data_IF_490350061692
#
_entry.id   IF_490350061692
#
_cell.length_a   1.000
_cell.length_b   1.000
_cell.length_c   1.000
_cell.angle_alpha   90.00
_cell.angle_beta   90.00
_cell.angle_gamma   90.00
#
_symmetry.space_group_name_H-M   'P 1'
#
loop_
_entity.id
_entity.type
_entity.pdbx_description
1 polymer ?
#
# COMPACT_ATOMS: atom_id res chain seq x y z
N UNK A 1 27.52 -11.48 -13.17
CA UNK A 1 26.52 -11.25 -14.40
C UNK A 1 27.62 -11.08 -15.37
N UNK A 2 27.05 -11.49 -16.77
CA UNK A 2 28.14 -11.00 -17.58
C UNK A 2 27.95 -9.18 -18.12
N UNK A 3 27.22 -8.38 -17.30
CA UNK A 3 27.28 -7.16 -17.55
C UNK A 3 26.87 -6.54 -15.74
N UNK A 4 27.74 -5.39 -14.84
CA UNK A 4 27.61 -5.27 -13.82
C UNK A 4 27.48 -4.14 -13.38
N UNK A 5 26.34 -3.51 -12.83
CA UNK A 5 26.68 -1.42 -12.94
C UNK A 5 27.41 -1.66 -11.86
N UNK A 6 28.42 -0.60 -12.44
CA UNK A 6 29.07 0.22 -11.95
C UNK A 6 29.02 1.18 -10.62
N UNK A 7 29.57 1.25 -9.71
CA UNK A 7 29.07 2.46 -8.50
C UNK A 7 28.68 3.29 -9.06
N UNK A 8 29.13 4.37 -10.13
CA UNK A 8 28.57 5.61 -11.16
C UNK A 8 27.78 5.43 -11.65
N UNK A 9 27.17 4.49 -12.15
CA UNK A 9 25.70 3.64 -12.83
C UNK A 9 25.01 3.73 -11.91
N UNK A 10 25.62 3.26 -10.73
CA UNK A 10 24.01 3.32 -9.53
C UNK A 10 24.22 4.38 -8.86
N UNK A 11 24.94 5.85 -8.90
CA UNK A 11 24.74 6.83 -8.22
C UNK A 11 23.61 7.45 -9.74
N UNK A 12 23.96 7.48 -10.65
CA UNK A 12 23.16 8.39 -11.49
C UNK A 12 22.21 7.76 -11.77
N UNK A 13 21.54 6.11 -11.63
CA UNK A 13 20.51 6.00 -11.17
C UNK A 13 19.63 6.36 -9.90
N UNK A 14 20.00 6.32 -9.39
CA UNK A 14 19.65 6.71 -7.94
C UNK A 14 19.44 8.41 -7.96
N UNK A 15 20.25 9.51 -8.70
CA UNK A 15 20.12 10.65 -8.74
C UNK A 15 19.07 10.84 -9.72
N UNK A 16 18.55 10.04 -10.80
CA UNK A 16 17.61 10.12 -11.43
C UNK A 16 16.31 10.05 -10.90
N UNK A 17 16.20 8.80 -9.97
CA UNK A 17 15.37 8.25 -9.67
C UNK A 17 14.62 9.66 -8.55
N UNK A 18 15.20 10.20 -7.84
CA UNK A 18 15.18 11.08 -6.74
C UNK A 18 14.48 13.06 -7.58
N UNK A 19 14.95 12.60 -8.51
CA UNK A 19 14.20 14.08 -9.46
C UNK A 19 13.20 13.48 -10.08
N UNK A 20 12.82 11.96 -9.65
CA UNK A 20 11.21 12.38 -10.52
C UNK A 20 9.99 12.41 -9.51
N UNK A 21 9.11 13.27 -8.86
CA UNK A 21 8.33 13.48 -8.04
C UNK A 21 6.73 11.91 -8.19
N UNK A 22 7.19 11.19 -7.85
CA UNK A 22 6.71 9.61 -7.86
C UNK A 22 6.75 9.11 -6.38
N UNK A 23 5.94 8.02 -6.46
CA UNK A 23 6.11 6.67 -5.21
C UNK A 23 7.30 5.86 -6.01
N UNK A 24 8.60 5.55 -5.10
CA UNK A 24 9.42 4.91 -5.75
C UNK A 24 9.73 3.68 -4.84
N UNK A 25 9.27 2.15 -6.00
CA UNK A 25 10.24 1.34 -5.04
C UNK A 25 12.09 0.44 -5.81
N UNK A 26 12.32 0.37 -4.72
CA UNK A 26 13.91 -0.28 -5.69
C UNK A 26 13.96 -1.77 -5.13
N UNK A 27 14.35 -2.81 -6.13
CA UNK A 27 15.12 -4.15 -5.41
C UNK A 27 16.03 -4.29 -6.06
N UNK A 28 16.80 -5.42 -4.90
CA UNK A 28 18.07 -5.49 -4.94
C UNK A 28 19.02 -6.35 -4.18
N UNK A 29 20.14 -6.53 -4.12
CA UNK A 29 21.17 -7.24 -3.45
C UNK A 29 21.77 -5.58 -2.70
N UNK A 30 22.61 -5.92 -1.34
CA UNK A 30 22.45 -4.61 -0.56
C UNK A 30 24.03 -4.14 -0.91
N UNK A 31 23.57 -3.02 -1.06
CA UNK A 31 24.46 -2.09 -1.93
C UNK A 31 24.99 -1.17 -0.79
N UNK A 32 26.49 -0.56 -0.51
CA UNK A 32 26.85 0.23 0.25
C UNK A 32 26.65 1.36 -0.48
N UNK A 33 26.56 1.69 -1.60
CA UNK A 33 26.40 3.16 -2.36
C UNK A 33 25.06 3.33 -2.28
N UNK A 34 24.05 2.79 -2.02
CA UNK A 34 22.47 2.68 -1.83
C UNK A 34 22.17 3.13 0.04
N UNK A 35 22.74 2.45 0.44
CA UNK A 35 23.07 2.93 2.66
C UNK A 35 23.97 4.29 2.11
N UNK A 36 24.88 4.74 1.36
CA UNK A 36 24.48 6.43 1.60
C UNK A 36 24.12 7.21 0.86
N UNK A 37 23.41 6.71 -0.36
CA UNK A 37 22.46 7.41 -1.37
C UNK A 37 21.01 7.78 -1.14
N UNK A 38 20.63 7.12 -0.33
CA UNK A 38 19.43 6.74 -0.04
C UNK A 38 18.83 6.35 1.39
N UNK A 39 20.21 6.70 2.10
CA UNK A 39 19.98 6.28 3.60
C UNK A 39 18.79 6.79 4.31
N UNK A 40 18.11 8.07 3.58
CA UNK A 40 16.14 8.28 4.23
C UNK A 40 15.28 7.34 3.68
N UNK A 41 15.50 6.72 2.70
CA UNK A 41 14.63 5.54 2.36
C UNK A 41 14.57 4.54 3.25
N UNK A 42 12.69 4.04 3.16
CA UNK A 42 12.48 2.92 3.84
C UNK A 42 12.98 1.55 3.78
N UNK A 43 13.73 0.89 4.34
CA UNK A 43 14.04 -0.24 3.82
C UNK A 43 14.37 -1.61 4.50
N UNK A 44 13.90 -2.34 3.74
CA UNK A 44 13.74 -4.50 4.53
C UNK A 44 14.34 -4.91 3.49
N UNK A 45 14.71 -5.81 4.41
CA UNK A 45 15.22 -6.93 4.00
C UNK A 45 14.55 -8.31 3.87
N UNK A 46 14.49 -9.18 2.68
CA UNK A 46 13.46 -10.56 2.86
C UNK A 46 14.06 -11.62 1.62
N UNK A 47 13.51 -12.60 2.17
CA UNK A 47 14.04 -13.87 1.36
C UNK A 47 13.14 -14.50 0.28
N UNK A 48 13.68 -14.28 -1.17
CA UNK A 48 13.44 -14.67 -2.17
C UNK A 48 14.22 -16.08 -2.69
N UNK A 49 13.06 -16.91 -3.20
CA UNK A 49 13.44 -17.68 -3.85
C UNK A 49 13.54 -17.85 -4.94
N UNK A 50 14.90 -18.56 -5.44
CA UNK A 50 15.46 -18.64 -6.56
C UNK A 50 15.93 -19.67 -6.92
N UNK A 51 15.86 -20.26 -8.64
CA UNK A 51 16.08 -22.01 -8.85
C UNK A 51 17.42 -22.50 -8.18
N UNK A 52 18.67 -21.64 -7.76
CA UNK A 52 19.73 -21.81 -6.78
C UNK A 52 19.43 -21.92 -5.47
N UNK A 53 17.97 -21.90 -5.00
CA UNK A 53 17.64 -21.35 -3.31
C UNK A 53 17.18 -20.17 -2.67
N UNK A 54 16.90 -20.42 -1.43
CA UNK A 54 16.64 -18.72 -0.88
C UNK A 54 17.85 -18.01 -1.12
N UNK A 55 17.79 -16.58 -1.63
CA UNK A 55 19.07 -15.26 -1.55
C UNK A 55 17.95 -14.24 -0.75
N UNK A 56 19.14 -13.39 -0.08
CA UNK A 56 18.51 -12.45 0.65
C UNK A 56 18.72 -11.35 -0.15
N UNK A 57 17.39 -10.78 -0.24
CA UNK A 57 17.14 -9.44 -1.35
C UNK A 57 16.76 -8.03 -0.58
N UNK A 58 17.07 -6.81 -0.53
CA UNK A 58 16.70 -5.51 -0.06
C UNK A 58 16.14 -4.86 -0.80
N UNK A 59 15.31 -4.07 -0.29
CA UNK A 59 14.24 -3.17 -0.67
C UNK A 59 13.85 -1.86 -0.08
N UNK A 60 13.77 -0.90 -0.79
CA UNK A 60 14.18 0.46 -0.95
C UNK A 60 12.69 1.24 -1.20
N UNK A 61 12.27 1.75 -0.53
CA UNK A 61 11.30 2.64 -0.47
C UNK A 61 10.98 4.32 -0.77
N UNK A 62 10.64 5.36 -0.86
CA UNK A 62 10.72 6.41 -0.55
C UNK A 62 9.23 7.05 0.29
N UNK A 63 8.93 6.03 0.73
CA UNK A 63 7.46 6.28 1.25
C UNK A 63 7.48 5.00 2.61
N UNK A 64 6.65 5.22 3.27
CA UNK A 64 6.29 4.32 4.37
C UNK A 64 5.64 3.15 3.93
N UNK A 65 5.82 2.10 3.96
CA UNK A 65 5.07 0.84 3.75
C UNK A 65 4.05 1.05 4.51
N UNK A 66 2.85 0.72 4.11
CA UNK A 66 1.67 0.49 4.75
C UNK A 66 0.92 1.28 5.59
N UNK A 67 0.83 2.83 4.81
CA UNK A 67 0.04 3.83 4.49
C UNK A 67 -1.40 3.77 4.09
N UNK A 68 -2.38 4.75 4.14
CA UNK A 68 -3.60 4.62 3.67
C UNK A 68 -3.73 3.64 2.37
N UNK A 69 -4.46 2.14 2.70
CA UNK A 69 -5.04 1.60 1.47
C UNK A 69 -5.73 2.44 0.66
N UNK A 70 -4.82 2.78 -0.33
CA UNK A 70 -5.70 3.37 -1.93
C UNK A 70 -6.68 2.61 -2.67
N UNK A 71 -6.74 1.36 -2.22
CA UNK A 71 -7.29 0.69 -2.88
C UNK A 71 -8.04 -0.74 -1.89
N UNK A 72 -9.52 -0.74 -1.67
CA UNK A 72 -10.05 -2.05 -1.30
C UNK A 72 -9.77 -2.93 -1.42
N UNK A 73 -8.76 -3.66 -2.98
CA UNK A 73 -8.38 -4.53 -3.55
C UNK A 73 -7.29 -4.66 -2.74
N UNK A 74 -6.42 -4.69 -1.95
CA UNK A 74 -5.74 -4.14 -1.36
C UNK A 74 -5.70 -4.56 0.22
N UNK A 75 -6.41 -4.67 0.84
CA UNK A 75 -6.94 -4.95 2.07
C UNK A 75 -6.83 -6.27 2.21
N UNK A 76 -5.31 -6.00 3.73
CA UNK A 76 -5.12 -7.07 4.12
C UNK A 76 -3.53 -6.99 4.16
N UNK A 77 -2.82 -7.65 5.07
CA UNK A 77 -1.18 -7.53 5.54
C UNK A 77 -0.81 -8.27 4.81
N UNK A 78 -0.89 -9.75 4.36
CA UNK A 78 -0.34 -10.36 3.20
C UNK A 78 -1.87 -11.43 2.40
N UNK A 79 -0.70 -12.04 1.96
CA UNK A 79 -1.56 -12.90 0.95
C UNK A 79 -2.97 -13.64 1.32
N UNK A 80 -2.42 -14.38 2.51
CA UNK A 80 -3.63 -15.29 2.65
C UNK A 80 -4.81 -14.26 3.61
N UNK A 81 -4.41 -12.95 4.05
CA UNK A 81 -5.17 -12.34 4.97
C UNK A 81 -6.31 -11.80 3.22
N UNK A 82 -5.47 -11.35 2.57
CA UNK A 82 -6.12 -10.57 1.28
C UNK A 82 -7.33 -11.56 1.02
N UNK A 83 -6.94 -12.89 1.08
CA UNK A 83 -7.90 -13.63 0.02
C UNK A 83 -9.02 -14.22 1.02
N UNK A 84 -8.38 -14.30 2.74
CA UNK A 84 -9.69 -13.57 3.15
C UNK A 84 -10.91 -13.21 3.48
N UNK A 85 -10.30 -11.57 2.96
CA UNK A 85 -10.70 -10.57 3.07
C UNK A 85 -11.53 -10.50 1.50
N UNK A 86 -10.73 -10.93 0.66
CA UNK A 86 -11.79 -11.50 -0.42
C UNK A 86 -13.09 -11.85 -0.10
N UNK A 87 -13.01 -13.22 -0.53
CA UNK A 87 -13.64 -14.24 0.08
C UNK A 87 -15.15 -13.58 1.02
N UNK A 88 -14.60 -12.90 2.06
CA UNK A 88 -15.64 -12.57 3.13
C UNK A 88 -16.82 -11.53 1.80
N UNK A 89 -15.85 -10.68 1.49
CA UNK A 89 -16.48 -9.41 0.24
C UNK A 89 -17.29 -10.40 -0.67
N UNK A 90 -16.69 -11.65 -1.06
CA UNK A 90 -17.63 -12.19 -2.25
C UNK A 90 -19.06 -12.85 -1.84
N UNK A 91 -18.50 -13.39 -0.49
CA UNK A 91 -19.91 -14.02 0.28
C UNK A 91 -21.19 -13.17 0.81
N UNK A 92 -20.59 -11.83 1.51
CA UNK A 92 -21.45 -10.69 1.58
C UNK A 92 -22.13 -10.38 -0.04
N UNK A 93 -21.66 -10.39 -0.39
CA UNK A 93 -22.01 -9.81 -2.07
C UNK A 93 -23.21 -10.75 -2.58
N UNK A 94 -22.80 -12.11 -2.48
CA UNK A 94 -23.65 -13.07 -2.87
C UNK A 94 -24.99 -13.26 -1.70
N UNK A 95 -24.97 -12.83 -0.80
CA UNK A 95 -25.89 -12.53 0.20
C UNK A 95 -26.68 -11.43 -0.61
N UNK A 96 -26.47 -10.38 -0.32
CA UNK A 96 -26.80 -9.16 -0.99
C UNK A 96 -27.58 -9.25 -1.92
N UNK A 97 -27.36 -9.88 -3.12
CA UNK A 97 -28.06 -10.00 -4.06
C UNK A 97 -28.92 -10.92 -3.97
N UNK A 98 -29.41 -12.03 -3.08
CA UNK A 98 -30.52 -12.73 -2.88
C UNK A 98 -31.72 -11.58 -2.52
N UNK A 99 -31.19 -10.63 -1.88
CA UNK A 99 -32.15 -9.70 -1.37
C UNK A 99 -33.34 -9.10 -1.85
N UNK A 100 -34.34 -9.38 -1.52
CA UNK A 100 -36.02 -8.27 -2.42
C UNK A 100 -35.03 -6.53 -2.52
N UNK A 101 -35.19 -6.04 -3.64
CA UNK A 101 -34.85 -5.28 -4.30
C UNK A 101 -34.69 -3.61 -3.27
N UNK A 102 -35.96 -3.69 -2.35
CA UNK A 102 -36.08 -2.71 -0.81
C UNK A 102 -35.39 -3.28 0.08
N UNK A 103 -34.80 -4.24 0.50
CA UNK A 103 -34.19 -4.96 1.64
C UNK A 103 -32.27 -4.49 1.05
N UNK A 104 -32.26 -5.03 0.03
CA UNK A 104 -30.90 -4.39 -0.50
C UNK A 104 -31.04 -2.62 -0.58
N UNK A 105 -31.97 -2.05 -0.52
CA UNK A 105 -31.61 -0.30 -0.37
C UNK A 105 -31.50 0.04 0.84
N UNK A 106 -32.27 -0.49 1.72
CA UNK A 106 -32.51 -0.51 3.45
C UNK A 106 -30.92 -0.68 3.85
N UNK A 107 -30.11 -1.81 3.55
CA UNK A 107 -29.33 -2.09 3.74
C UNK A 107 -27.83 -1.48 3.78
N UNK A 108 -28.45 -1.16 2.17
CA UNK A 108 -26.93 -0.60 1.86
C UNK A 108 -26.62 1.14 2.46
N UNK A 109 -28.17 1.83 2.55
CA UNK A 109 -28.55 2.95 3.31
C UNK A 109 -27.85 3.46 4.69
N UNK A 110 -28.08 1.53 5.68
CA UNK A 110 -27.49 1.55 6.52
C UNK A 110 -25.72 1.47 6.75
N UNK A 111 -25.37 0.62 5.86
CA UNK A 111 -23.50 0.91 5.85
C UNK A 111 -23.39 2.13 5.20
N UNK A 112 -24.04 2.68 4.43
CA UNK A 112 -23.13 3.91 4.20
C UNK A 112 -23.17 4.83 5.34
N UNK A 113 -24.63 5.24 6.00
CA UNK A 113 -24.30 5.85 7.45
C UNK A 113 -23.38 5.59 8.38
N UNK A 114 -23.17 4.22 8.56
CA UNK A 114 -21.96 3.64 9.74
C UNK A 114 -20.60 4.07 8.74
N UNK A 115 -20.33 4.23 8.01
CA UNK A 115 -18.69 4.94 7.39
C UNK A 115 -18.80 6.44 6.99
N UNK A 116 -19.72 7.35 7.60
CA UNK A 116 -19.73 8.66 7.51
C UNK A 116 -19.87 9.16 9.27
N UNK A 117 -18.14 9.90 9.31
CA UNK A 117 -17.79 10.21 10.25
C UNK A 117 -19.45 10.93 11.09
N UNK A 118 -19.88 10.95 12.31
CA UNK A 118 -20.60 12.51 12.05
C UNK A 118 -20.71 13.39 11.85
N UNK A 119 -20.79 14.20 10.89
CA UNK A 119 -21.10 16.06 10.67
C UNK A 119 -20.86 16.11 9.34
N UNK A 120 -20.88 14.89 8.60
CA UNK A 120 -20.75 15.65 7.14
C UNK A 120 -22.34 15.37 6.23
N UNK A 121 -23.31 15.85 7.16
CA UNK A 121 -24.44 16.45 6.46
C UNK A 121 -24.58 17.71 7.25
N UNK A 122 -23.35 18.40 7.47
CA UNK A 122 -23.31 19.95 7.66
C UNK A 122 -23.01 20.74 6.20
N UNK A 123 -23.40 21.45 6.11
CA UNK A 123 -23.17 22.68 4.42
C UNK A 123 -21.71 22.86 4.88
N UNK A 124 -21.04 23.13 6.12
CA UNK A 124 -19.51 23.74 5.78
C UNK A 124 -18.77 22.49 5.82
N UNK A 125 -18.83 21.51 5.74
CA UNK A 125 -18.04 20.46 5.92
C UNK A 125 -16.66 20.22 4.79
N UNK A 126 -15.43 20.94 5.28
CA UNK A 126 -14.02 21.49 4.41
C UNK A 126 -13.22 19.77 4.51
N UNK A 127 -13.12 19.17 3.49
CA UNK A 127 -12.54 18.07 3.12
C UNK A 127 -10.86 18.27 3.51
N UNK A 128 -10.71 19.40 3.52
CA UNK A 128 -9.00 19.89 3.11
C UNK A 128 -8.63 20.11 4.74
N UNK A 129 -9.04 20.36 5.96
CA UNK A 129 -8.74 20.69 7.14
C UNK A 129 -8.18 19.31 7.89
N UNK A 130 -6.96 19.87 8.27
CA UNK A 130 -6.12 18.69 9.07
C UNK A 130 -6.53 17.86 10.04
N UNK A 131 -7.01 16.52 9.72
CA UNK A 131 -7.26 15.38 10.74
C UNK A 131 -7.00 16.00 11.97
N UNK A 132 -7.75 16.84 13.00
CA UNK A 132 -7.33 16.25 14.45
C UNK A 132 -8.04 15.50 15.11
N UNK A 133 -6.91 14.41 14.94
CA UNK A 133 -7.52 12.87 15.87
C UNK A 133 -5.97 12.66 16.60
N UNK A 134 -6.41 13.08 17.83
CA UNK A 134 -5.68 12.84 19.01
C UNK A 134 -5.18 11.51 18.82
N UNK A 135 -3.92 11.75 19.45
CA UNK A 135 -2.44 10.51 19.58
C UNK A 135 -3.16 10.00 20.77
N UNK A 136 -3.29 8.36 20.34
CA UNK A 136 -3.16 7.68 21.54
C UNK A 136 -1.96 6.84 21.09
#
# INVERSE_FOLDING_TARGET
YKFEMTDDDHRRLLAALKAIPAVIMLSGYRNPVYKECIADWHTIDYQAMTRGGPRTETLWMNFEPGGEIHWHGYAGSNYTDRQRIKRKGERWAAMYKKLPPVERQAVLSAMLSSDIPAGVDDPDYDPGAPSQLPLL
#
